data_IF_685052688081
#
_entry.id   IF_685052688081
#
_cell.length_a   1.000
_cell.length_b   1.000
_cell.length_c   1.000
_cell.angle_alpha   90.00
_cell.angle_beta   90.00
_cell.angle_gamma   90.00
#
_symmetry.space_group_name_H-M   'P 1'
#
loop_
_entity.id
_entity.type
_entity.pdbx_description
1 polymer ?
#
# COMPACT_ATOMS: atom_id res chain seq x y z
N UNK A 1 26.50 8.83 -1.10
CA UNK A 1 24.86 8.82 -1.45
C UNK A 1 24.59 9.36 -0.49
N UNK A 2 24.24 10.85 0.05
CA UNK A 2 23.48 11.09 1.09
C UNK A 2 21.73 10.69 0.20
N UNK A 3 20.77 10.27 1.23
CA UNK A 3 19.29 10.67 1.23
C UNK A 3 18.84 11.41 -0.03
N UNK A 4 19.54 12.62 0.09
CA UNK A 4 19.01 13.91 -0.32
C UNK A 4 19.19 13.35 -1.90
N UNK A 5 20.56 13.19 -2.22
CA UNK A 5 21.34 12.95 -2.93
C UNK A 5 21.21 11.66 -4.10
N UNK A 6 20.31 10.70 -3.53
CA UNK A 6 19.77 9.50 -3.54
C UNK A 6 18.51 9.62 -3.75
N UNK A 7 17.66 10.18 -3.20
CA UNK A 7 16.57 11.20 -4.00
C UNK A 7 16.26 11.55 -5.21
N UNK A 8 17.45 12.65 -5.23
CA UNK A 8 17.45 13.26 -6.84
C UNK A 8 18.14 12.40 -7.93
N UNK A 9 18.66 11.14 -7.32
CA UNK A 9 19.15 10.61 -8.63
C UNK A 9 17.83 9.69 -8.89
N UNK A 10 17.35 9.14 -8.40
CA UNK A 10 16.13 8.42 -8.25
C UNK A 10 15.12 9.24 -9.20
N UNK A 11 14.97 10.62 -8.89
CA UNK A 11 13.76 11.48 -9.74
C UNK A 11 14.20 11.73 -11.10
N UNK A 12 15.60 12.07 -11.32
CA UNK A 12 16.25 12.25 -12.47
C UNK A 12 15.86 11.13 -13.33
N UNK A 13 16.46 10.16 -12.80
CA UNK A 13 16.51 8.64 -13.58
C UNK A 13 14.57 8.34 -14.04
N UNK A 14 14.23 9.02 -13.40
CA UNK A 14 12.73 8.10 -13.80
C UNK A 14 11.97 9.51 -14.85
N UNK A 15 12.46 10.54 -15.14
CA UNK A 15 12.97 11.61 -16.20
C UNK A 15 13.37 11.21 -17.19
N UNK A 16 14.47 10.57 -17.20
CA UNK A 16 15.39 10.42 -18.21
C UNK A 16 14.92 8.75 -18.96
N UNK A 17 14.10 7.67 -18.01
CA UNK A 17 13.43 6.69 -18.56
C UNK A 17 12.15 7.07 -19.36
N UNK A 18 11.52 8.04 -19.02
CA UNK A 18 10.20 8.72 -19.37
C UNK A 18 10.37 9.52 -20.72
N UNK A 19 11.42 9.83 -21.13
CA UNK A 19 11.66 10.64 -21.94
C UNK A 19 12.79 10.27 -23.22
N UNK A 20 13.47 8.60 -22.87
CA UNK A 20 14.24 8.27 -23.72
C UNK A 20 13.51 6.95 -23.76
N UNK A 21 12.73 6.36 -23.05
CA UNK A 21 11.96 5.07 -23.16
C UNK A 21 12.88 3.89 -22.42
N UNK A 22 11.85 2.91 -21.78
CA UNK A 22 12.25 1.83 -21.21
C UNK A 22 13.97 1.43 -21.47
N UNK A 23 14.57 1.19 -22.63
CA UNK A 23 15.09 0.48 -23.29
C UNK A 23 17.04 1.64 -23.35
N UNK A 24 16.30 2.65 -22.19
CA UNK A 24 17.42 4.23 -22.73
C UNK A 24 18.73 3.96 -21.74
N UNK A 25 19.46 3.34 -22.62
CA UNK A 25 21.01 2.90 -22.00
C UNK A 25 21.64 4.38 -21.61
N UNK A 26 21.90 4.59 -20.95
CA UNK A 26 22.88 5.68 -20.01
C UNK A 26 24.56 5.36 -20.16
N UNK A 27 25.03 6.90 -21.19
CA UNK A 27 26.18 6.41 -21.42
C UNK A 27 27.26 7.53 -20.45
N UNK A 28 28.59 6.71 -20.48
CA UNK A 28 29.50 7.29 -18.97
C UNK A 28 29.24 9.10 -19.17
N UNK A 29 29.32 9.72 -20.36
CA UNK A 29 28.98 11.52 -19.97
C UNK A 29 27.26 11.84 -19.18
N UNK A 30 26.19 10.70 -19.31
CA UNK A 30 24.75 10.91 -18.39
C UNK A 30 25.33 10.68 -16.69
N UNK A 31 26.33 9.34 -16.67
CA UNK A 31 27.21 9.74 -15.51
C UNK A 31 27.80 10.68 -14.44
N UNK A 32 29.30 11.18 -15.70
CA UNK A 32 29.53 12.03 -15.30
C UNK A 32 28.87 13.62 -14.78
N UNK A 33 27.95 14.06 -15.80
CA UNK A 33 27.28 15.13 -15.61
C UNK A 33 26.25 15.30 -14.47
N UNK A 34 25.49 13.62 -14.23
CA UNK A 34 25.17 13.40 -13.03
C UNK A 34 26.14 13.67 -11.70
N UNK A 35 27.20 13.35 -12.01
CA UNK A 35 28.03 13.46 -10.65
C UNK A 35 28.58 14.70 -10.19
N UNK A 36 28.63 15.10 -11.18
CA UNK A 36 28.79 16.95 -11.30
C UNK A 36 27.71 17.73 -10.50
N UNK A 37 26.50 17.09 -11.33
CA UNK A 37 25.15 17.70 -10.69
C UNK A 37 24.69 17.29 -9.20
N UNK A 38 25.72 16.71 -8.71
CA UNK A 38 25.29 16.00 -7.05
C UNK A 38 26.60 15.84 -6.02
N UNK A 39 27.75 16.61 -6.61
CA UNK A 39 28.99 16.83 -5.94
C UNK A 39 29.38 15.23 -5.21
N UNK A 40 29.86 14.29 -6.44
CA UNK A 40 30.12 13.17 -6.12
C UNK A 40 31.00 12.59 -7.26
N UNK A 41 31.72 11.68 -6.95
CA UNK A 41 32.63 10.51 -7.83
C UNK A 41 31.19 10.00 -8.99
N UNK A 42 31.77 9.76 -10.26
CA UNK A 42 31.15 8.71 -11.67
C UNK A 42 30.84 7.60 -11.09
N UNK A 43 31.55 6.69 -10.76
CA UNK A 43 32.21 5.17 -10.01
C UNK A 43 31.25 5.10 -9.28
N UNK A 44 30.63 6.21 -8.36
CA UNK A 44 30.06 5.68 -7.04
C UNK A 44 28.45 5.98 -7.36
N UNK A 45 28.29 7.15 -8.40
CA UNK A 45 26.92 7.41 -9.40
C UNK A 45 26.48 6.05 -10.03
N UNK A 46 27.35 5.68 -10.73
CA UNK A 46 27.19 4.44 -11.62
C UNK A 46 26.64 3.12 -10.65
N UNK A 47 27.65 2.82 -9.72
CA UNK A 47 27.39 1.77 -8.65
C UNK A 47 26.35 2.38 -8.08
N UNK A 48 25.75 3.14 -7.72
CA UNK A 48 24.36 3.56 -7.20
C UNK A 48 23.46 3.09 -7.80
N UNK A 49 23.10 3.63 -9.08
CA UNK A 49 22.67 3.48 -9.79
C UNK A 49 22.38 2.11 -10.41
N UNK A 50 23.14 1.23 -10.64
CA UNK A 50 23.54 -0.39 -10.69
C UNK A 50 22.58 -1.42 -9.78
N UNK A 51 22.95 -0.66 -8.01
CA UNK A 51 22.51 -1.13 -7.03
C UNK A 51 20.67 -0.85 -7.05
N UNK A 52 20.59 0.06 -7.11
CA UNK A 52 18.82 0.70 -6.69
C UNK A 52 18.30 0.77 -7.78
N UNK A 53 18.23 1.25 -9.30
CA UNK A 53 17.79 1.34 -10.13
C UNK A 53 17.79 0.38 -11.51
N UNK A 54 18.51 0.29 -11.59
CA UNK A 54 18.58 -1.79 -12.61
C UNK A 54 19.32 -2.82 -11.76
N UNK A 55 17.92 -3.64 -11.88
CA UNK A 55 17.83 -5.22 -11.43
C UNK A 55 18.44 -5.95 -12.41
N UNK A 56 19.22 -6.27 -13.20
CA UNK A 56 18.87 -7.59 -14.04
C UNK A 56 18.55 -8.85 -13.35
N UNK A 57 17.61 -10.21 -13.97
CA UNK A 57 17.18 -10.63 -13.35
C UNK A 57 18.32 -11.90 -14.06
N UNK A 58 19.09 -12.08 -12.68
CA UNK A 58 20.41 -13.03 -13.15
C UNK A 58 20.49 -13.65 -11.43
N UNK A 59 19.96 -14.41 -11.03
CA UNK A 59 20.24 -15.87 -10.38
C UNK A 59 22.00 -16.01 -10.23
N UNK A 60 22.84 -15.26 -9.47
CA UNK A 60 23.99 -16.25 -8.88
C UNK A 60 23.93 -16.92 -7.53
N UNK A 61 23.88 -17.93 -7.11
CA UNK A 61 23.77 -17.91 -5.58
C UNK A 61 25.49 -18.48 -5.89
N UNK A 62 26.14 -17.95 -4.33
CA UNK A 62 27.14 -18.64 -4.08
C UNK A 62 27.25 -19.02 -2.82
N UNK A 63 27.46 -20.77 -3.22
CA UNK A 63 28.55 -21.78 -2.64
C UNK A 63 28.27 -23.40 -2.83
N UNK A 64 29.01 -23.75 -3.25
CA UNK A 64 28.97 -25.00 -3.54
C UNK A 64 29.58 -26.09 -1.95
N UNK A 65 29.28 -26.70 -1.54
CA UNK A 65 30.11 -27.75 -1.09
C UNK A 65 29.79 -29.34 -0.83
N UNK A 66 29.94 -29.87 -1.64
CA UNK A 66 30.68 -31.20 -1.76
C UNK A 66 30.09 -32.33 -1.18
N UNK A 67 29.08 -33.25 -2.46
CA UNK A 67 28.82 -34.77 -2.00
C UNK A 67 30.33 -35.57 -1.82
N UNK A 68 30.14 -36.39 -1.19
CA UNK A 68 29.44 -37.59 -1.47
C UNK A 68 28.96 -38.57 -0.26
N UNK A 69 28.75 -39.93 -0.28
CA UNK A 69 27.15 -40.96 0.38
C UNK A 69 27.77 -42.29 0.83
N UNK A 70 26.25 -42.81 1.45
CA UNK A 70 26.85 -44.30 1.88
C UNK A 70 25.00 -44.15 2.28
N UNK A 71 23.88 -45.18 2.39
CA UNK A 71 23.46 -46.40 1.91
C UNK A 71 23.52 -47.25 3.17
N UNK A 72 22.40 -48.06 2.73
CA UNK A 72 21.50 -48.81 4.12
C UNK A 72 20.85 -48.79 5.15
N UNK A 73 19.93 -49.45 5.63
CA UNK A 73 18.88 -50.43 5.14
C UNK A 73 17.71 -50.46 5.68
N UNK A 74 16.92 -51.22 5.36
CA UNK A 74 16.08 -51.91 6.13
C UNK A 74 14.40 -51.35 6.87
N UNK A 75 13.40 -52.45 6.66
CA UNK A 75 12.42 -52.34 7.43
C UNK A 75 11.34 -53.67 8.36
N UNK A 76 10.84 -53.74 8.60
CA UNK A 76 9.34 -53.28 9.02
C UNK A 76 8.71 -52.40 9.86
N UNK A 77 7.35 -52.11 10.52
CA UNK A 77 6.29 -53.17 10.01
C UNK A 77 5.13 -52.82 9.82
N UNK A 78 3.82 -53.21 9.57
CA UNK A 78 2.10 -52.40 9.96
C UNK A 78 1.78 -53.17 11.17
N UNK A 79 0.51 -52.35 11.69
CA UNK A 79 -0.63 -52.89 10.94
C UNK A 79 -1.73 -51.96 10.86
N UNK A 80 -2.46 -52.59 10.08
CA UNK A 80 -3.86 -51.55 9.03
C UNK A 80 -5.18 -52.01 9.71
N UNK A 81 -5.92 -50.53 10.12
CA UNK A 81 -7.41 -50.18 10.42
C UNK A 81 -8.25 -49.40 9.54
N UNK A 82 -9.20 -49.80 9.15
CA UNK A 82 -9.66 -49.19 7.62
C UNK A 82 -11.35 -48.89 7.94
N UNK A 83 -11.53 -48.30 6.75
CA UNK A 83 -13.23 -48.03 6.40
C UNK A 83 -14.60 -47.77 7.47
N UNK A 84 -15.76 -46.57 7.52
CA UNK A 84 -16.25 -46.22 6.02
C UNK A 84 -16.09 -45.01 5.52
N UNK A 85 -16.73 -44.63 4.72
CA UNK A 85 -17.38 -43.45 3.95
C UNK A 85 -18.44 -43.29 4.25
N UNK A 86 -19.13 -41.86 4.09
CA UNK A 86 -20.18 -40.93 3.46
C UNK A 86 -20.14 -39.62 3.89
N UNK A 87 -20.87 -38.49 3.27
CA UNK A 87 -20.92 -38.55 1.92
C UNK A 87 -20.52 -37.01 1.15
N UNK A 88 -20.62 -36.87 -0.04
CA UNK A 88 -20.59 -35.45 -0.72
C UNK A 88 -21.69 -34.44 -0.24
N UNK A 89 -21.25 -33.17 0.44
CA UNK A 89 -22.36 -32.06 0.54
C UNK A 89 -21.75 -30.87 -0.10
N UNK A 90 -21.84 -30.28 -1.24
CA UNK A 90 -21.19 -29.10 -1.51
C UNK A 90 -22.32 -28.16 -1.44
N UNK A 91 -21.99 -26.85 -1.33
CA UNK A 91 -22.34 -25.85 -1.04
C UNK A 91 -22.98 -25.62 0.29
N UNK A 92 -21.90 -24.16 0.71
CA UNK A 92 -21.79 -23.42 0.48
C UNK A 92 -20.27 -22.40 1.46
N UNK A 93 -19.68 -22.01 1.01
CA UNK A 93 -18.92 -21.39 1.97
C UNK A 93 -18.22 -19.99 0.87
N UNK A 94 -19.26 -18.96 1.11
CA UNK A 94 -18.95 -17.96 0.37
C UNK A 94 -17.70 -16.83 0.66
N UNK A 95 -16.85 -16.52 -0.40
CA UNK A 95 -16.20 -15.17 0.48
C UNK A 95 -15.76 -14.72 1.51
N UNK A 96 -14.47 -14.94 1.77
CA UNK A 96 -13.54 -13.93 3.17
C UNK A 96 -12.55 -14.15 2.96
N UNK A 97 -11.60 -15.22 2.91
CA UNK A 97 -10.48 -15.08 2.82
C UNK A 97 -9.61 -14.44 1.35
N UNK A 98 -9.73 -13.37 2.14
CA UNK A 98 -8.51 -12.04 0.94
C UNK A 98 -7.20 -12.72 0.87
N UNK A 99 -6.59 -12.98 -0.36
CA UNK A 99 -5.91 -12.80 -1.06
C UNK A 99 -4.72 -12.29 -0.11
N UNK A 100 -3.82 -13.18 -0.17
CA UNK A 100 -2.33 -12.19 1.00
C UNK A 100 -1.96 -11.07 0.41
N UNK A 101 -1.79 -10.95 -0.91
CA UNK A 101 -1.34 -9.71 -1.94
C UNK A 101 -2.48 -8.65 -2.33
N UNK A 102 -4.11 -8.80 -1.44
CA UNK A 102 -4.55 -7.63 -1.60
C UNK A 102 -4.51 -7.39 0.24
N UNK A 103 -4.47 -8.38 1.37
CA UNK A 103 -4.28 -7.62 2.20
C UNK A 103 -2.68 -6.91 2.19
N UNK A 104 -1.44 -7.25 1.23
CA UNK A 104 -0.05 -6.68 1.21
C UNK A 104 -0.39 -5.23 0.51
N UNK A 105 -1.15 -5.10 -0.11
CA UNK A 105 -1.60 -3.98 -1.30
C UNK A 105 -2.52 -2.71 -0.06
N UNK A 106 -3.25 -3.17 0.58
CA UNK A 106 -3.93 -2.96 2.06
C UNK A 106 -2.86 -2.24 2.86
N UNK A 107 -2.08 -3.13 3.28
CA UNK A 107 -1.02 -2.45 4.49
C UNK A 107 -0.84 -1.49 4.08
N UNK A 108 0.24 -1.36 2.77
CA UNK A 108 1.33 -0.68 2.04
C UNK A 108 0.10 0.73 1.91
N UNK A 109 -0.76 0.91 1.46
CA UNK A 109 -2.06 2.07 1.52
C UNK A 109 -1.99 2.71 2.97
N UNK A 110 -2.70 1.74 3.80
CA UNK A 110 -2.57 2.12 5.45
C UNK A 110 -1.12 2.95 5.66
N UNK A 111 -0.45 2.56 5.66
CA UNK A 111 0.84 3.37 6.46
C UNK A 111 1.44 4.36 5.03
N UNK A 112 1.27 4.07 3.86
CA UNK A 112 1.01 5.65 3.11
C UNK A 112 0.29 6.37 3.58
N UNK A 113 -0.91 6.24 4.30
CA UNK A 113 -1.95 7.01 4.95
C UNK A 113 -1.68 7.67 6.04
N UNK A 114 -1.09 6.86 7.17
CA UNK A 114 -0.96 6.83 8.24
C UNK A 114 0.69 8.22 8.43
N UNK A 115 1.62 8.09 7.13
CA UNK A 115 2.91 8.34 6.59
C UNK A 115 2.58 10.32 6.85
N UNK A 116 3.15 10.86 7.72
CA UNK A 116 3.71 12.35 8.07
C UNK A 116 3.19 13.12 6.83
N UNK A 117 2.40 14.09 6.13
CA UNK A 117 2.39 14.66 5.94
C UNK A 117 3.49 15.86 5.17
N UNK A 118 4.21 16.27 4.46
CA UNK A 118 4.89 17.28 4.57
C UNK A 118 4.48 18.80 5.13
N UNK A 119 4.94 19.15 5.92
CA UNK A 119 4.95 20.68 6.43
C UNK A 119 4.83 21.99 5.36
N UNK A 120 5.15 21.44 4.44
CA UNK A 120 5.20 22.22 3.03
C UNK A 120 4.01 21.79 2.42
N UNK A 121 3.58 21.24 2.69
CA UNK A 121 1.60 20.72 2.12
C UNK A 121 0.53 22.17 1.85
N UNK A 122 0.68 23.12 0.72
CA UNK A 122 -0.20 24.17 0.55
C UNK A 122 -1.27 24.24 1.13
N UNK A 123 -2.01 23.19 1.31
CA UNK A 123 -3.87 22.67 1.20
C UNK A 123 -3.78 23.65 3.28
N UNK A 124 -2.70 23.78 4.19
CA UNK A 124 -2.89 24.11 5.14
C UNK A 124 -3.30 25.29 5.48
N UNK A 125 -3.31 26.16 4.34
CA UNK A 125 -3.64 27.55 4.57
C UNK A 125 -5.13 28.12 4.73
N UNK A 126 -6.03 27.22 5.07
CA UNK A 126 -7.44 27.70 5.41
C UNK A 126 -7.89 26.60 6.65
N UNK A 127 -7.41 26.13 7.33
CA UNK A 127 -7.90 25.48 8.08
C UNK A 127 -8.48 26.13 9.79
N UNK A 128 -9.93 26.09 9.93
CA UNK A 128 -10.83 27.30 10.83
C UNK A 128 -11.76 26.19 10.86
N UNK A 129 -12.21 26.52 12.07
CA UNK A 129 -12.96 25.76 12.90
C UNK A 129 -12.68 25.22 14.27
N UNK A 130 -13.55 24.58 15.10
CA UNK A 130 -13.51 23.93 16.23
C UNK A 130 -13.39 22.56 16.12
N UNK A 131 -13.48 22.01 15.15
CA UNK A 131 -13.13 20.62 14.88
C UNK A 131 -11.71 20.66 14.45
N UNK A 132 -10.81 19.83 14.98
CA UNK A 132 -9.49 19.83 15.25
C UNK A 132 -8.72 18.33 14.58
N UNK A 133 -7.77 17.64 13.89
CA UNK A 133 -7.03 16.24 13.28
C UNK A 133 -6.77 15.82 14.31
N UNK A 134 -6.56 14.67 14.89
CA UNK A 134 -6.00 14.22 16.16
C UNK A 134 -4.62 13.73 15.76
N UNK A 135 -4.54 13.49 14.48
CA UNK A 135 -2.85 13.06 14.34
C UNK A 135 -2.11 14.05 13.98
N UNK A 136 -1.91 15.23 14.53
CA UNK A 136 -1.66 16.60 14.69
C UNK A 136 -1.20 16.64 13.27
N UNK A 137 -1.65 16.98 12.21
CA UNK A 137 -1.74 17.14 11.26
C UNK A 137 -2.04 18.82 10.53
N UNK A 138 -2.32 19.70 11.68
CA UNK A 138 -2.74 20.97 11.76
C UNK A 138 -4.18 21.23 10.70
N UNK A 139 -4.74 20.11 10.65
CA UNK A 139 -6.27 20.46 9.84
C UNK A 139 -7.33 21.04 11.19
N UNK A 140 -8.06 21.66 10.85
CA UNK A 140 -9.58 22.07 11.21
C UNK A 140 -10.78 22.63 10.77
N UNK A 141 -11.61 21.94 10.78
CA UNK A 141 -13.15 22.53 10.06
C UNK A 141 -14.20 22.83 11.16
N UNK A 142 -15.39 23.10 10.54
CA UNK A 142 -16.21 23.77 11.06
C UNK A 142 -17.39 22.78 11.15
N UNK A 143 -17.26 21.45 10.09
CA UNK A 143 -18.33 20.28 10.28
C UNK A 143 -17.86 19.31 10.97
N UNK A 144 -18.60 18.35 11.68
CA UNK A 144 -18.09 17.34 11.98
C UNK A 144 -17.72 16.01 10.86
N UNK A 145 -18.86 16.00 10.08
CA UNK A 145 -18.48 14.96 8.54
C UNK A 145 -16.88 15.14 8.20
N UNK A 146 -16.72 16.83 7.92
CA UNK A 146 -15.56 16.86 7.34
C UNK A 146 -14.67 16.77 8.31
N UNK A 147 -14.43 16.78 9.41
CA UNK A 147 -13.43 16.05 10.69
C UNK A 147 -13.34 14.55 10.25
N UNK A 148 -14.59 13.95 10.65
CA UNK A 148 -14.31 12.49 10.51
C UNK A 148 -13.72 11.65 9.56
N UNK A 149 -14.67 12.37 8.06
CA UNK A 149 -13.42 12.62 6.85
C UNK A 149 -12.45 12.50 6.60
N UNK A 150 -11.94 13.90 7.34
CA UNK A 150 -10.82 14.01 7.80
C UNK A 150 -9.75 12.68 8.28
N UNK A 151 -9.92 12.93 9.59
CA UNK A 151 -9.59 11.73 10.23
C UNK A 151 -9.26 9.78 9.33
N UNK A 152 -10.35 9.69 8.61
CA UNK A 152 -10.21 8.37 7.55
C UNK A 152 -9.53 8.76 6.85
N UNK A 153 -8.29 9.59 6.83
CA UNK A 153 -7.54 9.83 5.79
C UNK A 153 -6.23 9.46 6.00
N UNK A 154 -6.04 9.94 7.28
CA UNK A 154 -5.18 8.93 8.55
C UNK A 154 -5.18 7.28 8.46
N UNK A 155 -6.04 6.94 8.57
CA UNK A 155 -6.83 5.44 9.22
C UNK A 155 -8.02 5.29 8.42
N UNK A 156 -7.52 4.97 7.21
CA UNK A 156 -8.68 4.34 6.67
C UNK A 156 -9.20 3.09 7.34
N UNK A 157 -10.86 3.19 7.16
CA UNK A 157 -11.66 1.43 7.68
C UNK A 157 -12.21 0.95 6.41
N UNK A 158 -12.32 1.28 5.33
CA UNK A 158 -13.05 0.88 4.37
C UNK A 158 -11.91 1.32 2.98
N UNK A 159 -12.38 0.07 1.91
CA UNK A 159 -11.38 -0.31 1.06
C UNK A 159 -12.20 -0.46 -0.18
N UNK A 160 -11.99 -0.18 -1.32
CA UNK A 160 -12.42 -0.51 -2.69
C UNK A 160 -11.01 -0.76 -3.79
N UNK A 161 -10.98 -1.63 -4.64
CA UNK A 161 -10.22 -2.49 -5.73
C UNK A 161 -11.11 -2.32 -7.25
N UNK A 162 -10.90 -1.40 -7.81
CA UNK A 162 -11.89 -1.54 -9.20
C UNK A 162 -11.55 -2.88 -9.70
N UNK A 163 -12.78 -4.07 -9.66
CA UNK A 163 -12.90 -4.71 -10.22
C UNK A 163 -13.29 -4.86 -11.75
N UNK A 164 -12.94 -4.17 -12.03
CA UNK A 164 -12.64 -4.07 -13.88
C UNK A 164 -11.05 -3.91 -14.29
N UNK A 165 -10.32 -2.85 -13.62
CA UNK A 165 -9.02 -3.34 -13.08
C UNK A 165 -8.12 -4.56 -12.94
N UNK A 166 -8.89 -4.88 -11.87
CA UNK A 166 -8.03 -6.27 -11.45
C UNK A 166 -8.24 -7.50 -12.13
N UNK A 167 -9.27 -7.32 -13.30
CA UNK A 167 -9.21 -8.95 -13.64
C UNK A 167 -9.12 -8.05 -15.53
N UNK A 168 -9.11 -7.04 -16.22
CA UNK A 168 -9.03 -6.62 -17.13
C UNK A 168 -7.43 -6.99 -17.90
N UNK A 169 -7.11 -7.11 -19.03
CA UNK A 169 -6.01 -7.93 -20.15
C UNK A 169 -4.93 -7.25 -18.78
N UNK A 170 -4.53 -6.13 -18.76
CA UNK A 170 -3.42 -5.22 -17.56
C UNK A 170 -3.46 -5.25 -16.60
N UNK A 171 -3.73 -5.92 -15.67
CA UNK A 171 -4.68 -6.61 -14.47
C UNK A 171 -3.44 -4.63 -13.59
N UNK A 172 -4.94 -4.17 -13.07
CA UNK A 172 -3.64 -3.01 -12.33
C UNK A 172 -4.86 -2.53 -11.08
N UNK A 173 -3.53 -2.38 -9.86
CA UNK A 173 -4.36 -2.59 -8.38
C UNK A 173 -5.16 -1.05 -8.30
N UNK A 174 -5.76 -0.88 -8.94
CA UNK A 174 -6.71 0.73 -8.34
C UNK A 174 -7.48 0.07 -7.04
N UNK A 175 -6.84 0.35 -6.08
CA UNK A 175 -7.02 0.34 -4.64
C UNK A 175 -7.23 1.64 -4.20
N UNK A 176 -8.23 2.57 -3.51
CA UNK A 176 -8.50 3.36 -2.72
C UNK A 176 -9.33 3.07 -1.55
N UNK A 177 -9.33 4.02 -0.39
CA UNK A 177 -10.01 4.11 0.60
C UNK A 177 -11.03 4.86 1.00
N UNK A 178 -11.58 5.23 -0.54
CA UNK A 178 -12.85 6.69 -0.74
C UNK A 178 -13.88 6.15 -1.90
N UNK A 179 -15.07 5.56 -1.73
CA UNK A 179 -16.19 5.25 -2.81
C UNK A 179 -16.20 6.37 -3.63
N UNK A 180 -16.02 7.90 -3.30
CA UNK A 180 -15.80 9.31 -4.49
C UNK A 180 -15.03 8.95 -5.33
N UNK A 181 -13.82 8.19 -4.58
CA UNK A 181 -12.62 8.16 -5.36
C UNK A 181 -12.83 6.92 -6.85
N UNK A 182 -13.28 5.50 -6.20
CA UNK A 182 -13.77 4.66 -7.10
C UNK A 182 -14.84 5.08 -8.14
N UNK A 183 -15.67 5.85 -7.77
CA UNK A 183 -16.92 6.69 -8.28
C UNK A 183 -16.53 6.93 -9.91
N UNK A 184 -15.66 8.04 -9.59
CA UNK A 184 -14.80 9.09 -10.54
C UNK A 184 -13.97 8.55 -10.97
N UNK A 185 -13.61 7.14 -10.60
CA UNK A 185 -12.33 6.72 -11.91
C UNK A 185 -12.95 5.51 -12.45
N UNK A 186 -14.25 5.15 -12.38
CA UNK A 186 -15.18 4.35 -13.25
C UNK A 186 -15.49 5.31 -14.13
N UNK A 187 -16.30 6.64 -13.86
CA UNK A 187 -16.36 7.53 -14.91
C UNK A 187 -15.44 7.97 -16.07
N UNK A 188 -13.97 7.96 -15.20
CA UNK A 188 -12.89 8.55 -16.15
C UNK A 188 -12.44 7.50 -16.84
N UNK A 189 -12.61 6.31 -16.85
CA UNK A 189 -11.66 4.93 -16.77
C UNK A 189 -12.64 3.78 -17.56
N UNK A 190 -13.82 3.73 -17.74
CA UNK A 190 -14.80 2.73 -17.49
C UNK A 190 -16.14 2.77 -17.83
N UNK A 191 -15.94 3.98 -18.89
CA UNK A 191 -17.36 4.56 -19.33
C UNK A 191 -18.21 3.48 -20.28
N UNK A 192 -19.22 3.61 -20.02
CA UNK A 192 -20.34 2.45 -20.49
C UNK A 192 -20.45 1.61 -18.99
N UNK A 193 -20.21 1.10 -17.87
CA UNK A 193 -20.33 -0.06 -16.97
C UNK A 193 -21.33 0.94 -15.82
N UNK A 194 -21.97 0.35 -15.66
CA UNK A 194 -22.91 0.27 -14.14
C UNK A 194 -21.83 1.06 -12.74
N UNK A 195 -21.87 2.11 -12.69
CA UNK A 195 -20.80 2.32 -11.51
C UNK A 195 -21.29 1.65 -10.41
N UNK A 196 -22.26 2.16 -9.72
CA UNK A 196 -22.64 1.64 -8.58
C UNK A 196 -22.70 0.22 -8.09
N UNK A 197 -22.66 -0.95 -9.32
CA UNK A 197 -23.02 -2.47 -8.98
C UNK A 197 -20.81 -2.81 -9.27
N UNK A 198 -20.19 -1.99 -9.74
CA UNK A 198 -18.74 -1.95 -9.90
C UNK A 198 -18.46 -1.63 -8.63
N UNK A 199 -18.76 -0.75 -7.48
CA UNK A 199 -18.66 -0.45 -6.57
C UNK A 199 -18.90 -1.36 -5.38
N UNK A 200 -20.41 -1.94 -5.30
CA UNK A 200 -20.51 -3.27 -4.61
C UNK A 200 -19.61 -4.15 -4.47
N UNK A 201 -19.37 -4.33 -5.84
CA UNK A 201 -18.13 -5.64 -6.35
C UNK A 201 -16.29 -5.69 -5.81
N UNK A 202 -16.70 -4.32 -5.96
CA UNK A 202 -15.36 -3.74 -5.34
C UNK A 202 -15.05 -3.11 -4.08
N UNK A 203 -16.09 -3.48 -2.97
CA UNK A 203 -15.55 -3.67 -1.56
C UNK A 203 -15.17 -4.79 -0.83
N UNK A 204 -13.83 -4.29 -0.04
CA UNK A 204 -13.09 -5.21 0.33
C UNK A 204 -13.31 -5.21 1.99
N UNK A 205 -14.55 -6.11 1.93
CA UNK A 205 -14.10 -6.89 3.93
C UNK A 205 -13.04 -6.56 4.70
N UNK A 206 -12.27 -5.36 4.76
CA UNK A 206 -11.06 -5.32 5.61
C UNK A 206 -10.87 -4.30 6.70
N UNK A 207 -10.60 -4.24 7.65
CA UNK A 207 -10.80 -3.50 8.36
C UNK A 207 -9.22 -3.21 9.22
N UNK A 208 -8.63 -1.86 8.98
CA UNK A 208 -7.22 -1.78 9.25
C UNK A 208 -6.77 -1.33 10.87
N UNK A 209 -5.81 -1.88 11.28
CA UNK A 209 -5.65 -1.04 12.67
C UNK A 209 -5.35 0.31 12.48
N UNK A 210 -6.47 0.70 14.23
CA UNK A 210 -6.44 2.00 14.20
C UNK A 210 -6.07 2.77 15.62
N UNK A 211 -5.93 3.85 15.68
CA UNK A 211 -5.18 4.27 17.11
C UNK A 211 -6.78 4.19 18.26
N UNK A 212 -6.71 3.18 19.37
CA UNK A 212 -7.59 3.38 19.72
C UNK A 212 -8.29 4.27 21.00
N UNK A 213 -6.73 4.25 21.31
CA UNK A 213 -6.60 6.09 22.26
C UNK A 213 -7.37 7.03 22.07
N UNK A 214 -8.23 8.08 22.40
CA UNK A 214 -8.22 9.68 22.77
C UNK A 214 -7.31 10.31 23.26
N UNK A 215 -7.02 11.26 22.29
CA UNK A 215 -6.03 12.77 22.51
C UNK A 215 -6.29 13.44 23.48
N UNK A 216 -7.50 13.26 23.89
CA UNK A 216 -8.02 14.42 25.10
C UNK A 216 -7.95 13.94 26.39
N UNK A 217 -8.99 12.50 27.17
CA UNK A 217 -8.85 11.60 28.13
C UNK A 217 -8.24 10.78 28.12
N UNK A 218 -7.54 10.14 26.88
CA UNK A 218 -6.34 8.82 26.75
C UNK A 218 -7.39 7.40 27.46
N UNK A 219 -9.10 7.39 27.03
CA UNK A 219 -9.80 6.59 27.05
C UNK A 219 -9.48 5.73 25.81
N UNK A 220 -9.81 4.46 25.69
CA UNK A 220 -9.15 3.50 24.54
C UNK A 220 -10.72 2.43 23.75
N UNK A 221 -10.90 2.55 22.85
CA UNK A 221 -11.78 2.12 22.39
C UNK A 221 -11.49 0.89 20.83
N UNK A 222 -12.60 -0.05 21.08
CA UNK A 222 -13.02 -1.12 20.29
C UNK A 222 -13.10 -0.95 18.94
N UNK A 223 -14.00 0.33 18.68
CA UNK A 223 -14.85 0.26 17.45
C UNK A 223 -13.97 2.17 17.14
N UNK A 224 -13.78 1.95 16.09
CA UNK A 224 -13.26 3.78 15.46
C UNK A 224 -14.25 4.31 15.35
N UNK A 225 -15.65 3.84 14.94
CA UNK A 225 -17.07 4.91 15.19
C UNK A 225 -16.93 4.95 16.31
N UNK A 226 -17.01 4.63 17.60
CA UNK A 226 -17.13 4.58 19.00
C UNK A 226 -15.84 5.71 19.37
N UNK A 227 -14.81 5.98 18.94
CA UNK A 227 -13.30 6.35 19.10
C UNK A 227 -13.88 7.86 18.38
N UNK A 228 -14.08 8.43 17.34
CA UNK A 228 -15.02 9.29 16.79
C UNK A 228 -16.08 9.80 17.12
N UNK A 229 -17.26 9.29 17.62
CA UNK A 229 -17.88 9.70 18.11
C UNK A 229 -18.13 10.45 19.85
N UNK A 230 -16.97 9.60 20.60
CA UNK A 230 -16.18 10.26 21.43
C UNK A 230 -15.59 12.02 21.49
N UNK A 231 -14.49 11.58 20.49
CA UNK A 231 -13.96 12.97 19.94
C UNK A 231 -14.88 14.07 19.89
N UNK A 232 -16.08 13.66 19.00
CA UNK A 232 -16.83 14.75 18.75
C UNK A 232 -17.14 15.16 19.93
N UNK A 233 -17.95 14.78 21.22
CA UNK A 233 -18.15 15.38 22.18
C UNK A 233 -17.08 16.16 22.90
N UNK A 234 -15.86 15.56 22.93
CA UNK A 234 -14.98 16.92 23.62
C UNK A 234 -15.00 18.33 22.46
N UNK A 235 -15.55 18.12 21.15
CA UNK A 235 -15.90 19.71 20.70
C UNK A 235 -16.93 20.42 21.14
N UNK A 236 -17.96 19.48 21.75
CA UNK A 236 -19.28 20.00 21.86
C UNK A 236 -19.36 20.37 23.00
N UNK A 237 -18.54 20.01 24.06
CA UNK A 237 -18.29 20.56 25.05
C UNK A 237 -17.69 22.28 25.93
N UNK A 238 -16.92 21.94 24.39
CA UNK A 238 -15.70 23.63 24.29
C UNK A 238 -17.27 24.62 24.14
#
# INVERSE_FOLDING_TARGET
>A
VTLEQGNFIRKWYKIFIKEKGQQAYLSNEHYNALATLIDLDPQTVHNWIGQNLMTPDVGVSPENTIFPPRLDQDAPTQPTLRIPNRPDTQASSEHSQLSKEIIRLINNHVEACNSKRAKTDGRRRVNSGKYECTFNCGYRTKRPFDWKRHEENHQPQNFWLCSICSQGERPSNFLVHRNDKLLKHIQDKHTGSTADDVIKSSEIAYKASFKPRCGFCGHDFEAWEERNKHILQHFDDE
#
